data_IF_023709298492
#
_entry.id   IF_023709298492
#
_cell.length_a   1.000
_cell.length_b   1.000
_cell.length_c   1.000
_cell.angle_alpha   90.00
_cell.angle_beta   90.00
_cell.angle_gamma   90.00
#
_symmetry.space_group_name_H-M   'P 1'
#
loop_
_entity.id
_entity.type
_entity.pdbx_description
1 polymer ?
#
# COMPACT_ATOMS: atom_id res chain seq x y z
N UNK A 1 42.87 -10.87 -13.12
CA UNK A 1 42.75 -11.31 -11.99
C UNK A 1 41.16 -10.59 -11.60
N UNK A 2 40.02 -10.27 -12.68
CA UNK A 2 39.35 -9.38 -12.68
C UNK A 2 38.04 -10.39 -12.10
N UNK A 3 38.10 -11.58 -12.93
CA UNK A 3 36.73 -12.79 -13.65
C UNK A 3 35.96 -12.77 -11.83
N UNK A 4 36.94 -13.49 -10.81
CA UNK A 4 36.23 -14.18 -9.71
C UNK A 4 35.12 -13.13 -8.85
N UNK A 5 35.30 -11.63 -9.28
CA UNK A 5 33.98 -11.23 -8.49
C UNK A 5 32.59 -11.19 -9.29
N UNK A 6 32.48 -11.50 -10.53
CA UNK A 6 31.45 -11.41 -11.56
C UNK A 6 30.34 -12.61 -11.15
N UNK A 7 30.98 -13.96 -10.81
CA UNK A 7 30.35 -15.19 -10.78
C UNK A 7 29.86 -15.29 -9.34
N UNK A 8 30.23 -14.53 -8.34
CA UNK A 8 29.99 -14.52 -6.54
C UNK A 8 28.64 -14.11 -6.54
N UNK A 9 28.59 -12.98 -7.60
CA UNK A 9 27.22 -12.38 -7.39
C UNK A 9 25.79 -13.11 -8.03
N UNK A 10 26.23 -13.04 -8.57
CA UNK A 10 24.62 -14.00 -9.87
C UNK A 10 24.19 -14.96 -9.27
N UNK A 11 24.89 -15.94 -8.24
CA UNK A 11 25.16 -17.38 -7.37
C UNK A 11 24.00 -16.54 -6.09
N UNK A 12 24.26 -15.09 -5.64
CA UNK A 12 23.88 -14.89 -4.30
C UNK A 12 22.70 -14.23 -4.65
N UNK A 13 22.41 -13.79 -6.11
CA UNK A 13 20.96 -13.13 -6.59
C UNK A 13 20.11 -14.23 -6.62
N UNK A 14 20.33 -15.64 -7.72
CA UNK A 14 19.45 -16.56 -7.62
C UNK A 14 18.88 -16.71 -6.27
N UNK A 15 19.68 -17.12 -5.34
CA UNK A 15 19.39 -17.81 -3.90
C UNK A 15 18.50 -17.42 -3.33
N UNK A 16 18.99 -15.52 -3.32
CA UNK A 16 17.98 -14.51 -2.73
C UNK A 16 16.32 -14.75 -3.34
N UNK A 17 16.77 -15.22 -4.51
CA UNK A 17 15.10 -15.31 -5.42
C UNK A 17 14.34 -16.10 -5.21
N UNK A 18 14.72 -17.40 -5.25
CA UNK A 18 14.22 -18.69 -4.38
C UNK A 18 13.69 -18.90 -3.29
N UNK A 19 14.57 -18.15 -2.47
CA UNK A 19 13.62 -17.79 -1.19
C UNK A 19 12.89 -17.01 -0.41
N UNK A 20 12.69 -16.15 -1.75
CA UNK A 20 11.64 -15.16 -1.74
C UNK A 20 10.48 -15.59 -2.53
N UNK A 21 10.48 -16.79 -3.48
CA UNK A 21 9.83 -17.68 -3.93
C UNK A 21 9.16 -18.67 -3.40
N UNK A 22 9.46 -19.60 -2.56
CA UNK A 22 9.57 -20.43 -1.37
C UNK A 22 8.39 -19.96 -0.50
N UNK A 23 9.03 -18.65 0.16
CA UNK A 23 8.66 -17.64 1.19
C UNK A 23 6.79 -17.73 0.71
N UNK A 24 6.73 -17.13 -0.53
CA UNK A 24 5.27 -16.95 -1.21
C UNK A 24 4.30 -17.89 -1.41
N UNK A 25 4.92 -19.16 -2.12
CA UNK A 25 4.47 -20.04 -1.79
C UNK A 25 3.88 -20.67 0.04
N UNK A 26 4.81 -20.41 0.73
CA UNK A 26 4.49 -21.60 2.27
C UNK A 26 3.41 -19.70 2.44
N UNK A 27 3.32 -18.54 2.21
CA UNK A 27 2.43 -18.19 2.74
C UNK A 27 1.31 -18.25 1.63
N UNK A 28 1.12 -18.38 0.50
CA UNK A 28 -0.20 -18.70 -0.30
C UNK A 28 -0.57 -20.21 -0.13
N UNK A 29 0.51 -21.42 0.15
CA UNK A 29 -0.53 -22.39 0.74
C UNK A 29 -1.48 -22.00 2.48
N UNK A 30 -1.05 -21.00 3.15
CA UNK A 30 -2.01 -20.51 4.38
C UNK A 30 -3.48 -20.01 4.09
N UNK A 31 -2.77 -19.41 2.71
CA UNK A 31 -3.92 -18.61 2.21
C UNK A 31 -5.45 -19.50 1.95
N UNK A 32 -4.98 -20.48 1.49
CA UNK A 32 -6.10 -21.49 0.97
C UNK A 32 -7.07 -22.22 2.05
N UNK A 33 -6.67 -21.65 3.07
CA UNK A 33 -7.45 -22.65 4.01
C UNK A 33 -9.42 -21.78 4.04
N UNK A 34 -10.52 -22.42 3.43
CA UNK A 34 -11.91 -22.28 3.28
C UNK A 34 -12.52 -21.24 4.17
N UNK A 35 -11.59 -20.81 5.01
CA UNK A 35 -12.19 -19.82 6.32
C UNK A 35 -11.92 -18.50 5.81
N UNK A 36 -10.71 -18.57 5.70
CA UNK A 36 -9.95 -17.39 4.72
C UNK A 36 -10.54 -17.11 3.65
N UNK A 37 -10.77 -17.78 2.44
CA UNK A 37 -11.04 -17.55 1.42
C UNK A 37 -12.57 -16.96 1.02
N UNK A 38 -13.68 -17.38 2.32
CA UNK A 38 -14.87 -17.39 2.65
C UNK A 38 -15.49 -15.47 3.44
N UNK A 39 -13.83 -15.22 4.41
CA UNK A 39 -13.91 -14.29 5.02
C UNK A 39 -13.16 -13.13 3.51
N UNK A 40 -12.32 -13.09 2.60
CA UNK A 40 -12.13 -12.51 1.87
C UNK A 40 -13.39 -12.15 0.62
N UNK A 41 -14.33 -13.34 0.36
CA UNK A 41 -15.23 -13.23 -0.57
C UNK A 41 -16.54 -12.23 -0.29
N UNK A 42 -16.70 -12.39 1.81
CA UNK A 42 -17.59 -11.82 1.92
C UNK A 42 -17.38 -10.16 2.74
N UNK A 43 -15.87 -10.12 3.03
CA UNK A 43 -15.16 -8.78 3.29
C UNK A 43 -14.41 -8.00 2.28
N UNK A 44 -14.15 -8.43 1.09
CA UNK A 44 -12.80 -7.80 0.57
C UNK A 44 -13.49 -7.67 -0.87
N UNK A 45 -14.45 -8.07 -1.48
CA UNK A 45 -15.51 -8.08 -2.66
C UNK A 45 -16.54 -7.69 -2.44
N UNK A 46 -16.91 -6.49 -2.93
CA UNK A 46 -18.07 -5.67 -3.35
C UNK A 46 -18.88 -6.84 -4.07
N UNK A 47 -20.76 -6.30 -4.01
CA UNK A 47 -21.48 -7.29 -4.60
C UNK A 47 -21.38 -7.51 -5.97
N UNK A 48 -20.98 -6.78 -6.64
CA UNK A 48 -20.68 -6.56 -8.01
C UNK A 48 -19.42 -7.78 -8.58
N UNK A 49 -18.63 -7.23 -7.87
CA UNK A 49 -17.33 -8.69 -8.24
C UNK A 49 -18.17 -10.04 -7.83
N UNK A 50 -18.92 -10.12 -6.38
CA UNK A 50 -19.44 -11.43 -6.38
C UNK A 50 -20.29 -11.77 -7.77
N UNK A 51 -21.10 -11.06 -7.64
CA UNK A 51 -21.91 -11.48 -9.38
C UNK A 51 -20.95 -11.71 -10.29
N UNK A 52 -19.90 -11.05 -10.38
CA UNK A 52 -19.08 -11.56 -11.80
C UNK A 52 -18.44 -12.23 -11.76
N UNK A 53 -17.81 -12.83 -10.44
CA UNK A 53 -16.73 -13.99 -10.14
C UNK A 53 -18.10 -15.37 -10.30
N UNK A 54 -19.24 -14.95 -9.72
CA UNK A 54 -19.78 -16.50 -9.65
C UNK A 54 -20.60 -16.59 -11.16
N UNK A 55 -20.83 -15.99 -12.32
CA UNK A 55 -21.52 -15.48 -13.44
C UNK A 55 -20.47 -15.66 -14.53
N UNK A 56 -18.84 -15.99 -14.48
CA UNK A 56 -17.63 -16.59 -15.13
C UNK A 56 -17.66 -18.02 -14.54
N UNK A 57 -18.63 -19.23 -15.00
CA UNK A 57 -18.48 -20.67 -14.94
C UNK A 57 -16.55 -20.74 -14.34
N UNK A 58 -15.89 -21.03 -13.33
CA UNK A 58 -14.71 -20.77 -12.67
C UNK A 58 -13.45 -21.55 -12.64
N UNK A 59 -13.56 -22.35 -13.75
CA UNK A 59 -12.40 -23.24 -14.06
C UNK A 59 -11.11 -22.97 -13.65
N UNK A 60 -11.03 -21.91 -13.77
CA UNK A 60 -9.41 -20.99 -13.16
C UNK A 60 -9.79 -21.69 -11.71
N UNK A 61 -8.04 -21.77 -11.46
CA UNK A 61 -7.96 -22.04 -10.26
C UNK A 61 -7.71 -20.85 -9.55
N UNK A 62 -7.60 -19.97 -9.94
CA UNK A 62 -6.74 -18.29 -8.95
C UNK A 62 -8.48 -18.10 -8.31
N UNK A 63 -9.65 -18.69 -8.98
CA UNK A 63 -10.62 -18.52 -8.47
C UNK A 63 -11.45 -19.09 -7.15
N UNK A 64 -10.54 -20.18 -7.29
CA UNK A 64 -10.75 -21.74 -5.93
C UNK A 64 -10.06 -20.88 -5.01
N UNK A 65 -8.94 -20.18 -4.80
CA UNK A 65 -7.95 -19.74 -3.68
C UNK A 65 -8.16 -18.50 -3.08
N UNK A 66 -8.55 -17.81 -2.03
CA UNK A 66 -8.64 -16.20 -1.09
C UNK A 66 -7.71 -15.57 -1.79
N UNK A 67 -6.28 -16.03 -1.96
CA UNK A 67 -5.36 -15.06 -3.01
C UNK A 67 -5.79 -15.01 -4.46
N UNK A 68 -5.91 -15.96 -4.99
CA UNK A 68 -6.51 -15.42 -6.37
C UNK A 68 -7.63 -14.84 -6.52
N UNK A 69 -8.96 -14.71 -5.99
CA UNK A 69 -9.80 -13.92 -5.65
C UNK A 69 -9.59 -12.40 -5.34
N UNK A 70 -8.40 -12.25 -4.37
CA UNK A 70 -8.04 -11.14 -3.57
C UNK A 70 -7.24 -10.20 -5.36
N UNK A 71 -6.82 -11.32 -5.81
CA UNK A 71 -5.63 -10.15 -6.68
C UNK A 71 -6.54 -9.82 -7.91
N UNK A 72 -7.33 -10.77 -8.58
CA UNK A 72 -8.27 -10.55 -9.41
C UNK A 72 -9.29 -9.05 -9.16
N UNK A 73 -9.59 -9.45 -7.87
CA UNK A 73 -10.72 -7.81 -7.46
C UNK A 73 -9.84 -6.66 -7.59
N UNK A 74 -8.73 -6.47 -6.93
CA UNK A 74 -7.98 -5.46 -6.81
C UNK A 74 -7.01 -5.36 -8.21
N UNK A 75 -6.83 -5.93 -9.81
CA UNK A 75 -6.31 -6.08 -10.35
C UNK A 75 -4.55 -5.82 -9.92
N UNK A 76 -3.97 -6.71 -9.32
CA UNK A 76 -2.70 -6.94 -8.73
C UNK A 76 -2.25 -7.90 -8.74
N UNK A 77 -1.10 -8.14 -8.77
CA UNK A 77 -0.45 -9.47 -8.89
C UNK A 77 -0.37 -10.25 -7.76
N UNK A 78 -0.42 -12.27 -8.29
CA UNK A 78 -0.88 -12.89 -6.80
C UNK A 78 0.44 -12.71 -6.03
N UNK A 79 1.66 -12.60 -6.55
CA UNK A 79 2.34 -12.54 -5.37
C UNK A 79 2.45 -11.29 -4.22
N UNK A 80 1.73 -10.44 -5.07
CA UNK A 80 1.72 -8.76 -3.56
C UNK A 80 0.34 -9.17 -3.07
N UNK A 81 -1.22 -10.17 -3.36
CA UNK A 81 -1.78 -10.09 -3.00
C UNK A 81 -1.97 -11.68 -1.88
N UNK A 82 -0.65 -12.36 -2.11
CA UNK A 82 -0.73 -13.22 -0.79
C UNK A 82 0.03 -12.29 -0.07
N UNK A 83 1.13 -11.04 -0.30
CA UNK A 83 2.09 -10.26 0.96
C UNK A 83 0.37 -9.59 1.41
N UNK A 84 -0.23 -9.15 0.92
CA UNK A 84 -1.22 -8.02 1.46
C UNK A 84 -2.56 -9.24 2.36
N UNK A 85 -2.68 -9.96 1.82
CA UNK A 85 -3.35 -10.84 2.79
C UNK A 85 -2.62 -11.50 4.12
N UNK A 86 -1.92 -12.53 3.84
CA UNK A 86 -0.76 -12.40 5.02
C UNK A 86 -0.62 -11.59 6.01
N UNK A 87 -0.45 -10.21 5.44
CA UNK A 87 -0.17 -9.18 6.72
C UNK A 87 -1.53 -8.98 7.72
N UNK A 88 -2.75 -9.33 7.12
CA UNK A 88 -4.36 -9.42 7.90
C UNK A 88 -4.33 -9.90 8.60
N UNK A 89 -3.72 -11.79 8.56
CA UNK A 89 -3.73 -12.59 8.89
C UNK A 89 -2.97 -13.32 10.07
N UNK A 90 -1.58 -13.07 9.45
CA UNK A 90 -0.97 -14.03 10.49
C UNK A 90 0.74 -13.38 10.34
N UNK A 91 0.67 -12.72 9.40
CA UNK A 91 2.47 -12.43 8.78
C UNK A 91 3.07 -11.31 10.04
N UNK A 92 4.58 -11.69 10.41
CA UNK A 92 4.75 -10.77 11.64
C UNK A 92 5.28 -9.64 10.82
N UNK A 93 5.40 -8.60 10.93
CA UNK A 93 6.40 -7.04 10.74
C UNK A 93 7.31 -7.18 10.42
N UNK A 94 8.14 -8.44 10.76
CA UNK A 94 9.27 -8.76 10.20
C UNK A 94 9.33 -9.22 8.70
N UNK A 95 8.51 -10.60 8.60
CA UNK A 95 7.91 -11.14 7.57
C UNK A 95 7.76 -9.86 5.96
N UNK A 96 6.58 -9.73 6.44
CA UNK A 96 6.08 -8.37 6.08
C UNK A 96 7.26 -7.27 5.07
N UNK A 97 7.65 -7.05 5.81
CA UNK A 97 8.83 -5.62 5.20
C UNK A 97 9.98 -6.76 4.14
N UNK A 98 10.23 -8.14 4.61
CA UNK A 98 11.10 -8.36 3.95
C UNK A 98 10.68 -8.73 2.78
N UNK A 99 9.26 -9.71 2.52
CA UNK A 99 8.55 -9.30 1.30
C UNK A 99 8.38 -8.54 0.29
N UNK A 100 8.03 -7.33 1.00
CA UNK A 100 7.99 -6.22 0.27
C UNK A 100 9.23 -5.71 -0.33
N UNK A 101 10.30 -5.71 0.27
CA UNK A 101 11.27 -5.43 -0.33
C UNK A 101 11.49 -6.57 -1.45
N UNK A 102 11.40 -7.21 -1.10
CA UNK A 102 12.24 -8.62 -2.13
C UNK A 102 11.43 -8.68 -3.61
N UNK A 103 9.51 -8.13 -3.34
CA UNK A 103 8.62 -8.29 -4.34
C UNK A 103 8.82 -6.81 -5.34
N UNK A 104 9.49 -5.71 -4.66
CA UNK A 104 9.67 -4.40 -5.41
C UNK A 104 10.94 -4.79 -6.19
N UNK A 105 12.28 -5.59 -5.64
CA UNK A 105 13.09 -6.02 -6.05
C UNK A 105 12.92 -6.65 -7.56
N UNK A 106 12.44 -7.68 -7.07
CA UNK A 106 12.41 -8.94 -8.48
C UNK A 106 11.77 -8.30 -9.46
N UNK A 107 10.31 -7.34 -9.08
CA UNK A 107 8.87 -6.90 -9.74
C UNK A 107 9.03 -5.68 -10.62
N UNK A 108 9.57 -4.99 -9.25
CA UNK A 108 9.38 -3.18 -9.56
C UNK A 108 7.54 -3.01 -8.65
N UNK A 109 7.31 -4.00 -8.10
CA UNK A 109 5.53 -3.80 -7.53
C UNK A 109 5.92 -3.22 -6.30
N UNK A 110 5.50 -1.90 -6.12
CA UNK A 110 5.10 -1.48 -4.57
C UNK A 110 3.72 -1.92 -3.70
N UNK A 111 4.13 -2.54 -2.57
CA UNK A 111 3.42 -3.21 -1.65
C UNK A 111 2.85 -1.50 -1.06
N UNK A 112 2.03 -0.78 -1.05
CA UNK A 112 1.65 0.49 -0.52
C UNK A 112 1.27 -0.39 0.73
N UNK A 113 1.83 0.50 1.82
CA UNK A 113 2.27 0.10 3.34
C UNK A 113 0.57 -0.53 4.03
N UNK A 114 -0.12 0.31 3.13
CA UNK A 114 -1.79 0.46 3.61
C UNK A 114 -3.19 0.20 2.72
N UNK A 115 -2.64 -0.61 1.42
CA UNK A 115 -3.90 -0.29 0.83
C UNK A 115 -5.34 -2.08 1.34
N UNK A 116 -5.19 -1.65 2.77
CA UNK A 116 -6.17 -1.65 3.21
C UNK A 116 -7.53 -0.34 2.41
N UNK A 117 -8.40 -0.22 1.83
CA UNK A 117 -8.78 0.69 1.63
C UNK A 117 -9.30 0.83 3.15
N UNK A 118 -9.23 2.12 3.76
CA UNK A 118 -9.75 2.35 5.13
C UNK A 118 -11.20 2.25 4.45
N UNK A 119 -12.52 2.66 5.28
CA UNK A 119 -13.76 2.45 5.11
C UNK A 119 -14.39 3.76 4.36
N UNK A 120 -13.22 4.84 5.27
CA UNK A 120 -13.32 6.14 5.09
C UNK A 120 -12.84 6.94 3.84
N UNK A 121 -11.73 5.98 2.63
CA UNK A 121 -11.22 6.39 1.74
C UNK A 121 -12.43 7.37 1.01
N UNK A 122 -13.03 6.77 0.30
CA UNK A 122 -14.17 7.69 -0.42
C UNK A 122 -14.78 8.52 -0.05
N UNK A 123 -14.79 8.96 1.50
CA UNK A 123 -14.88 10.30 1.91
C UNK A 123 -13.67 11.60 1.95
N UNK A 124 -12.27 11.01 1.59
CA UNK A 124 -11.48 11.97 1.54
C UNK A 124 -11.21 11.95 -0.26
N UNK A 125 -11.16 13.51 -0.77
CA UNK A 125 -11.00 13.70 -2.23
C UNK A 125 -10.19 15.27 -2.25
N UNK A 126 -8.91 14.88 -2.80
CA UNK A 126 -7.99 15.64 -2.79
C UNK A 126 -7.70 16.59 -4.17
N UNK A 127 -8.28 17.60 -4.57
CA UNK A 127 -8.19 18.13 -6.27
C UNK A 127 -6.80 19.03 -6.07
N UNK A 128 -6.03 18.68 -6.99
CA UNK A 128 -4.64 19.22 -7.05
C UNK A 128 -4.89 21.00 -7.45
N UNK A 129 -5.31 20.56 -8.42
CA UNK A 129 -5.80 22.22 -9.40
C UNK A 129 -6.43 23.19 -8.48
N UNK A 130 -7.48 22.57 -8.00
CA UNK A 130 -7.85 23.93 -6.93
C UNK A 130 -7.69 23.93 -5.55
N UNK A 131 -6.51 22.88 -5.32
CA UNK A 131 -5.57 22.70 -4.06
C UNK A 131 -7.02 22.77 -2.92
N UNK A 132 -7.85 22.12 -3.30
CA UNK A 132 -9.15 21.54 -2.46
C UNK A 132 -8.81 20.33 -1.18
N UNK A 133 -9.20 20.34 -0.50
CA UNK A 133 -9.01 18.86 0.98
C UNK A 133 -10.73 18.87 0.83
N UNK A 134 -10.89 17.74 0.31
CA UNK A 134 -12.79 17.73 1.38
C UNK A 134 -12.53 16.14 1.97
N UNK A 135 -13.64 16.46 3.10
CA UNK A 135 -14.21 15.20 3.77
C UNK A 135 -15.53 15.06 3.67
N UNK A 136 -16.22 13.72 3.09
CA UNK A 136 -17.42 14.03 2.78
C UNK A 136 -18.05 15.21 1.97
N UNK A 137 -17.38 15.45 1.65
CA UNK A 137 -17.95 16.29 0.13
C UNK A 137 -17.59 18.47 0.87
N UNK A 138 -16.83 18.34 2.21
CA UNK A 138 -17.28 19.44 2.83
C UNK A 138 -15.23 19.43 2.99
N UNK A 139 -15.46 21.08 1.93
CA UNK A 139 -13.85 21.66 2.52
C UNK A 139 -13.20 21.21 3.60
N UNK A 140 -12.43 20.63 4.29
CA UNK A 140 -11.67 21.02 5.26
C UNK A 140 -10.30 21.48 5.01
N UNK A 141 -9.61 22.04 3.70
CA UNK A 141 -8.42 22.48 3.42
C UNK A 141 -8.31 23.15 2.11
N UNK A 142 -7.59 24.03 2.53
CA UNK A 142 -7.35 24.84 1.21
C UNK A 142 -6.07 25.28 1.00
N UNK A 143 -5.12 24.82 0.02
CA UNK A 143 -3.46 25.06 -0.17
C UNK A 143 -3.51 25.86 -1.04
N UNK A 144 -3.03 27.27 -0.47
CA UNK A 144 -3.05 28.73 -1.15
C UNK A 144 -1.71 28.57 -2.25
N UNK A 145 -2.20 28.53 -3.62
CA UNK A 145 -0.79 28.34 -4.14
C UNK A 145 -0.18 26.93 -4.33
N UNK A 146 -0.67 26.19 -4.86
CA UNK A 146 -0.09 24.43 -5.11
C UNK A 146 1.18 24.97 -5.32
N UNK A 147 1.36 25.30 -6.15
CA UNK A 147 2.94 25.78 -6.85
C UNK A 147 3.88 25.98 -6.14
N UNK A 148 3.28 26.85 -5.05
CA UNK A 148 4.61 27.31 -4.07
C UNK A 148 4.59 26.31 -2.90
N UNK A 149 3.57 25.47 -2.51
CA UNK A 149 3.14 24.31 -1.63
C UNK A 149 3.93 23.11 -2.21
N UNK A 150 4.57 22.57 -3.08
CA UNK A 150 4.98 21.34 -3.40
C UNK A 150 4.73 20.52 -2.65
N UNK A 151 5.94 20.24 -1.10
CA UNK A 151 6.14 19.40 -0.51
C UNK A 151 4.54 19.28 0.43
N UNK A 152 3.47 20.46 0.51
CA UNK A 152 2.07 19.76 0.93
C UNK A 152 1.44 19.18 0.04
N UNK A 153 1.28 19.21 -1.17
CA UNK A 153 0.91 18.62 -2.46
C UNK A 153 1.21 17.41 -2.31
N UNK A 154 2.41 17.42 -2.58
CA UNK A 154 3.04 15.76 -2.78
C UNK A 154 2.90 14.56 -1.63
N UNK A 155 2.76 15.16 -0.22
CA UNK A 155 1.70 14.32 0.71
C UNK A 155 0.47 14.35 0.27
N UNK A 156 -0.13 14.55 -0.09
CA UNK A 156 -1.48 15.25 -0.59
C UNK A 156 -2.13 14.12 -1.66
N UNK A 157 -1.46 14.05 -2.21
CA UNK A 157 -1.15 13.03 -3.91
C UNK A 157 -0.69 11.52 -3.57
N UNK A 158 0.16 11.64 -2.60
CA UNK A 158 0.03 10.07 -2.29
C UNK A 158 -0.78 9.78 -1.83
N UNK A 159 -1.36 10.58 -0.55
CA UNK A 159 -2.68 10.08 0.15
C UNK A 159 -3.58 9.72 -1.11
N UNK A 160 -3.93 10.95 -1.99
CA UNK A 160 -4.81 10.29 -2.79
C UNK A 160 -4.70 9.36 -4.08
N UNK A 161 -3.29 9.09 -4.32
CA UNK A 161 -2.90 8.05 -5.20
C UNK A 161 -2.90 6.77 -4.44
N UNK A 162 -2.67 6.16 -3.26
CA UNK A 162 -2.90 5.26 -2.18
C UNK A 162 -4.24 5.24 -1.87
N UNK A 163 -5.33 5.81 -1.71
CA UNK A 163 -6.59 5.93 -1.49
C UNK A 163 -6.37 6.00 -0.36
N UNK A 164 -6.28 7.47 0.46
CA UNK A 164 -6.26 7.53 1.57
C UNK A 164 -6.34 6.46 2.75
N UNK A 165 -5.15 6.32 3.08
CA UNK A 165 -4.83 4.77 3.90
C UNK A 165 -4.40 5.78 4.98
N UNK A 166 -4.54 5.32 6.52
CA UNK A 166 -4.37 5.66 7.69
C UNK A 166 -3.21 6.34 7.31
N UNK A 167 -1.88 5.69 6.65
CA UNK A 167 -0.64 6.33 6.57
C UNK A 167 -0.12 5.62 5.42
N UNK A 168 1.16 6.74 4.98
CA UNK A 168 1.84 6.68 4.13
C UNK A 168 3.47 6.56 4.62
N UNK A 169 4.50 6.51 3.63
CA UNK A 169 5.45 6.28 3.42
C UNK A 169 6.32 8.11 3.42
N UNK A 170 7.37 9.16 3.60
CA UNK A 170 7.33 9.97 3.25
C UNK A 170 7.59 10.07 2.06
N UNK A 171 6.64 11.44 1.35
CA UNK A 171 7.61 10.83 -0.10
C UNK A 171 8.48 12.18 -0.69
N UNK A 172 9.17 12.78 0.03
CA UNK A 172 10.45 13.48 -0.07
C UNK A 172 11.61 13.05 -0.69
N UNK A 173 11.66 13.01 -1.95
CA UNK A 173 12.98 12.94 -2.62
C UNK A 173 14.11 12.73 -1.28
N UNK A 174 14.95 11.94 -1.34
CA UNK A 174 16.40 11.75 -1.21
C UNK A 174 16.42 11.73 0.70
N UNK A 175 17.53 12.13 0.94
CA UNK A 175 17.49 11.36 2.60
C UNK A 175 16.56 11.83 3.40
N UNK A 176 15.75 11.57 4.37
CA UNK A 176 14.82 12.19 4.85
C UNK A 176 15.41 13.89 5.79
N UNK A 177 14.87 14.47 5.69
CA UNK A 177 15.36 16.08 6.30
C UNK A 177 13.95 16.09 7.47
N UNK A 178 13.99 15.51 8.74
CA UNK A 178 13.18 15.58 9.84
C UNK A 178 12.44 16.76 10.39
N UNK A 179 13.26 17.73 10.22
CA UNK A 179 12.61 19.04 10.49
C UNK A 179 12.19 20.34 9.41
N UNK A 180 12.00 19.77 7.95
CA UNK A 180 11.53 19.95 6.81
C UNK A 180 10.30 19.18 7.04
N UNK A 181 10.19 17.80 7.28
CA UNK A 181 8.93 17.79 7.56
C UNK A 181 8.14 17.94 8.49
N UNK A 182 8.78 18.08 9.88
CA UNK A 182 8.03 18.59 10.59
C UNK A 182 7.45 19.65 10.68
N UNK A 183 8.10 21.11 9.67
CA UNK A 183 7.73 22.17 9.12
C UNK A 183 6.22 22.50 7.74
N UNK A 184 6.48 21.14 7.21
CA UNK A 184 5.58 20.90 6.22
C UNK A 184 4.44 20.50 6.46
N UNK A 185 4.63 19.50 8.02
CA UNK A 185 3.31 18.71 8.91
C UNK A 185 2.77 19.91 9.53
N UNK A 186 3.46 20.75 10.22
CA UNK A 186 2.60 22.03 11.04
C UNK A 186 1.94 22.89 10.00
N UNK A 187 2.32 23.17 8.63
CA UNK A 187 2.17 24.07 7.50
C UNK A 187 0.65 23.48 7.48
N UNK A 188 0.58 21.98 6.65
CA UNK A 188 -0.09 21.13 6.47
C UNK A 188 -1.57 21.19 7.76
N UNK A 189 -0.77 21.00 8.59
CA UNK A 189 -2.19 20.91 9.76
C UNK A 189 -2.47 22.41 10.11
N UNK A 190 -2.19 23.53 10.01
CA UNK A 190 -2.50 24.55 10.26
C UNK A 190 -3.80 25.15 9.23
N UNK A 191 -5.25 24.68 10.12
CA UNK A 191 -6.07 25.30 9.59
C UNK A 191 -6.90 23.89 9.16
N UNK A 192 -6.71 22.68 9.60
CA UNK A 192 -7.63 21.70 9.13
C UNK A 192 -8.78 21.75 10.47
N UNK A 193 -9.42 21.32 10.42
CA UNK A 193 -10.62 20.91 11.45
C UNK A 193 -11.00 19.62 11.96
N UNK A 194 -10.90 18.80 10.99
CA UNK A 194 -11.39 17.42 10.89
C UNK A 194 -10.42 16.32 11.36
N UNK A 195 -9.22 16.60 10.56
CA UNK A 195 -8.00 15.79 10.69
C UNK A 195 -6.91 16.14 11.29
N UNK A 196 -5.97 15.13 11.11
CA UNK A 196 -4.37 15.95 11.26
C UNK A 196 -3.57 15.19 10.88
N UNK A 197 -2.51 15.53 10.12
CA UNK A 197 -1.27 14.63 10.11
C UNK A 197 -0.06 14.24 11.15
N UNK A 198 0.61 13.48 11.20
CA UNK A 198 1.81 13.51 12.17
C UNK A 198 2.80 12.78 11.54
N UNK A 199 3.87 12.33 12.35
CA UNK A 199 4.87 11.72 11.70
C UNK A 199 5.41 10.37 12.71
N UNK A 200 5.93 9.37 12.64
CA UNK A 200 6.56 8.41 12.72
C UNK A 200 7.80 7.90 12.52
N UNK A 201 8.54 7.16 13.42
CA UNK A 201 9.78 6.34 12.90
C UNK A 201 10.96 7.23 12.31
N UNK A 202 11.26 8.65 13.00
CA UNK A 202 12.12 9.30 12.51
C UNK A 202 11.69 10.03 12.05
N UNK A 203 10.78 10.64 10.78
CA UNK A 203 10.34 11.17 9.88
C UNK A 203 9.85 10.48 8.71
N UNK A 204 9.95 8.69 8.98
CA UNK A 204 9.94 7.72 7.69
C UNK A 204 8.25 7.40 7.23
N UNK A 205 7.68 7.76 8.13
CA UNK A 205 6.31 7.28 8.03
C UNK A 205 5.07 8.56 8.41
N UNK A 206 4.33 8.82 8.03
CA UNK A 206 3.35 10.09 8.33
C UNK A 206 1.89 9.51 8.51
N UNK A 207 1.08 9.70 9.29
CA UNK A 207 -0.35 8.86 9.69
C UNK A 207 -1.27 10.60 9.60
N UNK A 208 -2.42 9.86 9.41
CA UNK A 208 -3.53 10.73 9.93
C UNK A 208 -4.38 10.01 10.93
N UNK A 209 -4.64 11.25 11.48
CA UNK A 209 -5.35 10.67 12.89
C UNK A 209 -7.34 11.72 12.47
N UNK A 210 -8.30 11.48 13.05
CA UNK A 210 -9.08 12.09 13.20
C UNK A 210 -9.03 12.68 14.49
N UNK A 211 -9.58 14.37 14.17
CA UNK A 211 -9.20 15.20 15.86
C UNK A 211 -11.08 15.28 16.42
#
# INVERSE_FOLDING_TARGET
>A
MVTQSAEQGDSDEKTREELFREAIRRHATYMNFPCIAEEVWNKYLTENERIRFQSENSDSSLCKSAVGLYARANGISFVRATIELNRRYSMTDMDYDYLCRELFHFTGERIGPFLIKCADSDRFNWDYDTGILKLDGKQIRKVKKPLNSENICRILDVFQEEDWPEKIFNPFPGVPDPEKLKDTLKSLNAGLSAIRFRTARKGKIIFREFI
#
